data_IF_983928075286
#
_entry.id   IF_983928075286
#
_cell.length_a   1.000
_cell.length_b   1.000
_cell.length_c   1.000
_cell.angle_alpha   90.00
_cell.angle_beta   90.00
_cell.angle_gamma   90.00
#
_symmetry.space_group_name_H-M   'P 1'
#
loop_
_entity.id
_entity.type
_entity.pdbx_description
1 polymer ?
#
# COMPACT_ATOMS: atom_id res chain seq x y z
N UNK A 1 11.47 -17.92 1.37
CA UNK A 1 10.18 -17.40 0.87
C UNK A 1 9.97 -16.30 0.31
N UNK A 2 8.73 -16.51 -0.64
CA UNK A 2 8.55 -15.42 -1.48
C UNK A 2 6.82 -14.94 -1.00
N UNK A 3 7.17 -13.40 -0.97
CA UNK A 3 5.65 -12.88 -0.01
C UNK A 3 5.04 -11.99 -1.09
N UNK A 4 3.54 -11.31 -1.18
CA UNK A 4 3.37 -10.32 -2.08
C UNK A 4 2.35 -9.58 -0.93
N UNK A 5 2.85 -8.07 -1.44
CA UNK A 5 2.58 -7.39 -0.30
C UNK A 5 1.55 -6.28 -1.16
N UNK A 6 -0.23 -6.41 -0.82
CA UNK A 6 -0.78 -5.42 -1.62
C UNK A 6 -0.26 -4.07 -0.87
N UNK A 7 -0.38 -2.59 -1.39
CA UNK A 7 -0.17 -0.95 -1.40
C UNK A 7 -0.56 -0.75 -2.06
N UNK A 8 -1.39 0.48 -1.85
CA UNK A 8 -1.52 2.02 -2.76
C UNK A 8 -0.30 2.26 -3.58
N UNK A 9 -0.68 2.87 -4.65
CA UNK A 9 -0.07 3.21 -5.21
C UNK A 9 0.89 4.56 -5.45
N UNK A 10 0.15 5.32 -4.30
CA UNK A 10 0.85 6.18 -3.81
C UNK A 10 2.88 6.40 -3.57
N UNK A 11 3.14 7.32 -3.57
CA UNK A 11 4.78 7.68 -4.08
C UNK A 11 5.21 7.11 -1.93
N UNK A 12 4.67 7.33 -1.48
CA UNK A 12 4.36 7.34 0.12
C UNK A 12 4.48 5.48 0.55
N UNK A 13 3.29 4.92 -0.44
CA UNK A 13 2.57 3.87 0.16
C UNK A 13 4.10 2.87 -0.36
N UNK A 14 4.47 3.17 -1.78
CA UNK A 14 5.63 2.70 -2.17
C UNK A 14 6.48 2.93 -1.31
N UNK A 15 6.96 3.84 -0.74
CA UNK A 15 8.22 3.89 0.30
C UNK A 15 8.23 3.03 1.20
N UNK A 16 6.82 3.17 1.77
CA UNK A 16 6.74 1.94 3.26
C UNK A 16 6.72 0.53 2.67
N UNK A 17 6.24 -0.25 1.56
CA UNK A 17 6.25 -1.17 1.41
C UNK A 17 7.97 -1.71 0.92
N UNK A 18 8.57 -0.85 -0.13
CA UNK A 18 9.87 -0.84 -0.18
C UNK A 18 10.90 -0.82 1.10
N UNK A 19 10.56 -0.61 2.53
CA UNK A 19 11.01 -0.01 3.58
C UNK A 19 10.71 -1.63 3.88
N UNK A 20 9.69 -1.82 4.62
CA UNK A 20 9.45 -3.02 4.97
C UNK A 20 9.69 -3.96 4.47
N UNK A 21 9.64 -4.38 3.23
CA UNK A 21 10.73 -5.17 2.13
C UNK A 21 12.20 -5.60 2.21
N UNK A 22 12.87 -4.32 3.00
CA UNK A 22 14.11 -4.47 2.62
C UNK A 22 14.88 -4.95 4.14
N UNK A 23 14.03 -4.51 5.15
CA UNK A 23 13.87 -5.06 6.19
C UNK A 23 13.31 -6.96 6.02
N UNK A 24 12.94 -7.26 5.76
CA UNK A 24 11.69 -8.51 5.59
C UNK A 24 13.02 -9.42 4.45
N UNK A 25 14.36 -8.91 3.74
CA UNK A 25 15.04 -9.33 2.91
C UNK A 25 16.45 -9.59 3.96
N UNK A 26 16.73 -9.25 4.76
CA UNK A 26 17.76 -10.10 6.13
C UNK A 26 17.56 -10.51 6.70
N UNK A 27 15.75 -11.11 6.47
CA UNK A 27 15.51 -12.59 7.22
C UNK A 27 15.55 -13.64 6.33
N UNK A 28 15.93 -13.42 5.08
CA UNK A 28 15.79 -14.65 4.13
C UNK A 28 13.78 -14.18 3.25
N UNK A 29 13.17 -13.38 3.35
CA UNK A 29 12.13 -13.35 2.53
C UNK A 29 12.29 -12.80 1.33
N UNK A 30 11.73 -12.67 0.37
CA UNK A 30 11.68 -11.95 -0.91
C UNK A 30 10.24 -11.02 -0.58
N UNK A 31 9.72 -9.88 -1.23
CA UNK A 31 8.53 -9.07 -1.35
C UNK A 31 8.44 -9.12 -2.67
N UNK A 32 7.18 -9.26 -2.97
CA UNK A 32 6.78 -8.58 -4.18
C UNK A 32 5.60 -7.46 -3.67
N UNK A 33 6.00 -5.99 -4.44
CA UNK A 33 4.69 -5.25 -4.32
C UNK A 33 3.78 -5.58 -5.37
N UNK A 34 2.73 -5.37 -4.81
CA UNK A 34 1.00 -5.63 -5.62
C UNK A 34 0.79 -4.44 -5.46
N UNK A 35 0.65 -3.50 -6.71
CA UNK A 35 -0.35 -1.85 -6.34
C UNK A 35 -1.60 -2.54 -6.64
N UNK A 36 -2.44 -1.58 -5.55
CA UNK A 36 -4.07 -2.19 -5.68
C UNK A 36 -4.83 -0.87 -5.49
N UNK A 37 -5.59 -0.17 -6.24
CA UNK A 37 -6.62 0.67 -6.63
C UNK A 37 -7.59 0.85 -5.39
N UNK A 38 -7.56 1.56 -4.50
CA UNK A 38 -9.08 1.95 -3.68
C UNK A 38 -9.80 2.92 -4.13
N UNK A 39 -10.78 2.92 -3.11
CA UNK A 39 -11.75 3.96 -3.58
C UNK A 39 -11.44 5.41 -3.57
N UNK A 40 -10.43 5.57 -2.46
CA UNK A 40 -9.72 6.71 -1.81
C UNK A 40 -8.72 7.26 -2.76
N UNK A 41 -8.43 6.10 -3.60
CA UNK A 41 -6.92 6.55 -4.90
C UNK A 41 -7.81 7.29 -5.90
N UNK A 42 -9.38 7.29 -6.23
CA UNK A 42 -10.12 7.63 -7.44
C UNK A 42 -10.61 8.79 -6.69
N UNK A 43 -11.18 8.90 -5.80
CA UNK A 43 -11.69 10.44 -5.37
C UNK A 43 -11.15 11.18 -4.47
N UNK A 44 -9.88 11.86 -4.87
CA UNK A 44 -8.71 12.30 -4.24
C UNK A 44 -9.57 14.05 -3.70
N UNK A 45 -10.94 14.47 -4.34
CA UNK A 45 -11.56 15.74 -4.31
C UNK A 45 -12.52 15.85 -2.98
N UNK A 46 -13.18 14.90 -3.07
CA UNK A 46 -14.13 14.92 -1.87
C UNK A 46 -13.57 15.33 -0.53
N UNK A 47 -14.11 15.97 0.44
CA UNK A 47 -13.67 16.17 1.77
C UNK A 47 -13.45 14.78 2.48
N UNK A 48 -12.65 14.37 3.38
CA UNK A 48 -11.96 13.20 4.03
C UNK A 48 -13.42 12.69 4.76
N UNK A 49 -14.26 14.05 5.63
CA UNK A 49 -15.27 13.60 6.14
C UNK A 49 -16.57 13.25 5.76
N UNK A 50 -16.39 13.08 3.95
CA UNK A 50 -17.48 12.65 3.26
C UNK A 50 -17.10 11.31 2.60
N UNK A 51 -15.90 11.17 2.76
CA UNK A 51 -15.43 10.16 2.34
C UNK A 51 -15.27 9.16 3.37
N UNK A 52 -16.05 8.95 4.29
CA UNK A 52 -16.05 7.95 5.45
C UNK A 52 -16.78 6.82 5.25
N UNK A 53 -15.86 5.31 6.06
CA UNK A 53 -16.63 4.56 5.78
C UNK A 53 -14.98 3.14 5.88
N UNK A 54 -15.32 1.73 5.62
CA UNK A 54 -14.51 0.67 6.01
C UNK A 54 -13.45 0.58 4.81
N UNK A 55 -13.99 0.84 3.70
CA UNK A 55 -13.99 1.05 2.18
C UNK A 55 -12.34 1.61 1.64
N UNK A 56 -11.88 2.45 2.64
CA UNK A 56 -10.85 3.48 2.28
C UNK A 56 -9.34 2.76 2.52
N UNK A 57 -9.16 2.45 2.54
CA UNK A 57 -7.60 1.73 3.29
C UNK A 57 -7.37 0.62 2.09
#
# INVERSE_FOLDING_TARGET
>A
MKLRAATRGSPLAMWQTNHIAALLEQHGYQVEPIIVETGGDKDQVSPLHKIGGREFL
#
